data_IF_726118713480
#
_entry.id   IF_726118713480
#
_cell.length_a   1.000
_cell.length_b   1.000
_cell.length_c   1.000
_cell.angle_alpha   90.00
_cell.angle_beta   90.00
_cell.angle_gamma   90.00
#
_symmetry.space_group_name_H-M   'P 1'
#
loop_
_entity.id
_entity.type
_entity.pdbx_description
1 polymer ?
#
# COMPACT_ATOMS: atom_id res chain seq x y z
N UNK A 1 -4.29 -16.56 11.10
CA UNK A 1 -3.78 -16.81 9.44
C UNK A 1 -2.47 -16.28 8.84
N UNK A 2 -2.02 -16.64 8.62
CA UNK A 2 -0.35 -16.23 7.88
C UNK A 2 -1.28 -15.67 6.50
N UNK A 3 -0.41 -14.53 6.67
CA UNK A 3 -0.56 -13.73 5.26
C UNK A 3 1.11 -13.05 5.13
N UNK A 4 1.70 -12.96 4.07
CA UNK A 4 2.90 -12.89 3.68
C UNK A 4 2.99 -11.46 3.34
N UNK A 5 4.12 -10.25 3.89
CA UNK A 5 3.86 -9.26 3.63
C UNK A 5 5.53 -9.00 2.53
N UNK A 6 4.77 -8.02 1.04
CA UNK A 6 6.46 -8.01 0.94
C UNK A 6 6.33 -6.81 0.51
N UNK A 7 7.75 -6.28 0.90
CA UNK A 7 8.00 -4.81 0.79
C UNK A 7 8.90 -4.47 -0.54
N UNK A 8 8.32 -3.45 -1.36
CA UNK A 8 8.80 -3.62 -2.57
C UNK A 8 9.39 -1.83 -2.63
N UNK A 9 10.64 -2.06 -1.79
CA UNK A 9 11.53 -0.42 -2.68
C UNK A 9 11.36 -0.06 -3.90
N UNK A 10 11.55 1.03 -3.85
CA UNK A 10 12.22 1.71 -5.63
C UNK A 10 10.88 1.23 -6.72
N UNK A 11 9.69 0.75 -6.25
CA UNK A 11 8.49 1.25 -7.25
C UNK A 11 8.09 1.63 -8.06
N UNK A 12 8.43 3.06 -7.36
CA UNK A 12 8.15 4.28 -8.19
C UNK A 12 9.79 4.53 -9.31
N UNK A 13 11.08 3.97 -8.87
CA UNK A 13 12.22 4.63 -9.71
C UNK A 13 12.60 3.38 -10.66
N UNK A 14 11.33 3.00 -11.55
CA UNK A 14 11.78 2.37 -12.94
C UNK A 14 11.39 0.97 -12.70
N UNK A 15 10.54 0.50 -11.99
CA UNK A 15 10.35 -0.72 -11.53
C UNK A 15 9.78 -1.25 -13.12
N UNK A 16 8.76 -0.90 -13.57
CA UNK A 16 8.18 -0.94 -14.53
C UNK A 16 9.01 -1.05 -15.61
N UNK A 17 10.37 -0.65 -15.75
CA UNK A 17 11.56 -0.69 -16.86
C UNK A 17 12.69 -1.68 -16.36
N UNK A 18 11.81 -2.39 -15.70
CA UNK A 18 12.88 -3.78 -15.27
C UNK A 18 14.02 -4.07 -14.56
N UNK A 19 14.43 -2.31 -14.06
CA UNK A 19 15.69 -2.36 -13.34
C UNK A 19 15.87 -3.02 -12.28
N UNK A 20 16.82 -3.80 -12.49
CA UNK A 20 17.37 -4.79 -11.44
C UNK A 20 16.54 -5.57 -10.37
N UNK A 21 15.53 -5.98 -10.51
CA UNK A 21 14.10 -6.03 -10.10
C UNK A 21 14.20 -7.70 -10.64
N UNK A 22 14.15 -8.04 -11.87
CA UNK A 22 13.73 -9.61 -12.39
C UNK A 22 12.63 -10.16 -12.10
N UNK A 23 12.50 -11.87 -12.84
CA UNK A 23 11.35 -12.56 -12.64
C UNK A 23 10.96 -12.88 -11.61
N UNK A 24 11.97 -12.46 -10.36
CA UNK A 24 11.14 -13.25 -9.43
C UNK A 24 9.86 -12.03 -8.09
N UNK A 25 10.42 -10.57 -8.69
CA UNK A 25 10.02 -9.02 -8.28
C UNK A 25 8.75 -9.55 -8.89
N UNK A 26 8.49 -9.80 -10.43
CA UNK A 26 6.98 -9.85 -11.14
C UNK A 26 6.11 -11.10 -10.75
N UNK A 27 6.77 -12.10 -10.14
CA UNK A 27 5.94 -13.28 -9.62
C UNK A 27 5.37 -13.05 -8.42
N UNK A 28 5.88 -12.18 -7.31
CA UNK A 28 5.62 -12.00 -5.87
C UNK A 28 4.34 -10.36 -6.17
N UNK A 29 4.43 -9.80 -7.18
CA UNK A 29 3.72 -8.26 -7.59
C UNK A 29 2.29 -9.21 -8.22
N UNK A 30 2.77 -10.38 -9.09
CA UNK A 30 1.21 -10.69 -9.19
C UNK A 30 0.34 -11.42 -8.72
N UNK A 31 1.09 -12.04 -7.40
CA UNK A 31 0.75 -12.93 -6.72
C UNK A 31 -0.28 -12.36 -5.53
N UNK A 32 -0.09 -11.10 -5.38
CA UNK A 32 -0.75 -10.05 -4.53
C UNK A 32 -1.86 -10.38 -4.34
N UNK A 33 -2.70 -10.52 -3.26
CA UNK A 33 -4.04 -9.96 -3.01
C UNK A 33 -4.37 -8.95 -3.04
N UNK A 34 -3.84 -7.89 -2.22
CA UNK A 34 -4.00 -7.19 -1.14
C UNK A 34 -2.83 -5.79 -1.31
N UNK A 35 -3.20 -4.61 -1.71
CA UNK A 35 -1.93 -3.16 -1.83
C UNK A 35 -2.35 -2.85 -0.25
N UNK A 36 -1.14 -2.89 0.45
CA UNK A 36 -1.06 -2.14 1.37
C UNK A 36 -0.30 -0.62 0.69
N UNK A 37 -0.93 0.87 0.94
CA UNK A 37 -0.04 1.40 0.58
C UNK A 37 -0.09 2.29 1.66
N UNK A 38 1.44 2.58 1.93
CA UNK A 38 1.74 3.58 3.26
C UNK A 38 2.28 4.51 2.37
N UNK A 39 1.90 5.43 2.99
CA UNK A 39 1.96 7.17 2.39
C UNK A 39 2.45 7.96 3.74
N UNK A 40 3.79 8.34 3.45
CA UNK A 40 4.39 8.73 4.54
C UNK A 40 3.59 10.54 5.14
N UNK A 41 3.43 10.63 6.52
CA UNK A 41 2.45 11.80 6.49
C UNK A 41 3.39 13.04 6.90
N UNK A 42 4.70 12.54 7.33
CA UNK A 42 5.85 13.91 7.38
C UNK A 42 5.82 14.64 6.46
N UNK A 43 5.97 14.23 4.85
CA UNK A 43 6.75 14.42 4.11
C UNK A 43 5.76 15.76 3.48
N UNK A 44 4.76 15.90 3.77
CA UNK A 44 3.52 17.28 3.44
C UNK A 44 2.96 17.12 2.37
N UNK A 45 3.39 16.27 1.11
CA UNK A 45 2.99 16.01 -0.10
C UNK A 45 1.72 14.83 -0.43
N UNK A 46 1.21 14.31 0.52
CA UNK A 46 0.16 13.22 0.60
C UNK A 46 -0.15 12.58 -0.87
N UNK A 47 -1.21 13.56 -0.73
CA UNK A 47 -2.12 13.45 -2.15
C UNK A 47 -0.57 13.19 -3.56
N UNK A 48 -0.14 13.67 -3.57
CA UNK A 48 0.60 13.57 -4.73
C UNK A 48 1.68 12.39 -4.83
N UNK A 49 2.09 11.98 -3.11
CA UNK A 49 2.78 10.85 -3.13
C UNK A 49 1.31 9.88 -3.51
N UNK A 50 0.55 9.53 -3.06
CA UNK A 50 -0.28 8.70 -3.27
C UNK A 50 -0.58 8.31 -4.54
N UNK A 51 -0.76 9.51 -5.41
CA UNK A 51 -0.97 9.70 -6.78
C UNK A 51 0.25 8.95 -7.72
N UNK A 52 1.53 9.63 -7.53
CA UNK A 52 3.03 9.30 -7.74
C UNK A 52 2.60 7.33 -7.98
N UNK A 53 2.47 6.77 -7.00
CA UNK A 53 2.27 5.41 -6.61
C UNK A 53 1.47 4.56 -7.39
N UNK A 54 0.09 5.18 -7.33
CA UNK A 54 -1.21 4.86 -8.21
C UNK A 54 -0.74 4.80 -9.48
N UNK A 55 0.24 5.67 -10.47
CA UNK A 55 0.50 5.74 -11.37
C UNK A 55 1.73 5.07 -11.88
N UNK A 56 2.33 4.34 -11.30
CA UNK A 56 3.43 3.06 -11.40
C UNK A 56 2.39 1.96 -10.91
N UNK A 57 1.65 1.88 -9.72
CA UNK A 57 1.13 0.85 -10.15
C UNK A 57 0.66 0.55 -11.77
N UNK A 58 0.03 1.43 -11.98
CA UNK A 58 -0.88 1.21 -13.51
C UNK A 58 0.30 1.10 -14.68
N UNK A 59 1.30 1.72 -14.36
CA UNK A 59 2.28 1.73 -15.39
C UNK A 59 2.92 -0.07 -15.75
N UNK A 60 2.64 -0.37 -14.17
CA UNK A 60 3.47 -1.58 -13.76
C UNK A 60 2.80 -2.77 -14.90
N UNK A 61 1.49 -2.80 -14.70
CA UNK A 61 0.37 -3.72 -15.57
C UNK A 61 0.19 -5.01 -14.55
N UNK A 62 -0.38 -6.11 -15.17
CA UNK A 62 -0.68 -6.78 -13.99
C UNK A 62 -1.77 -7.02 -13.49
N UNK A 63 -2.53 -5.63 -13.59
CA UNK A 63 -3.92 -5.79 -12.27
C UNK A 63 -3.62 -4.90 -11.39
N UNK A 64 -2.28 -4.56 -10.86
CA UNK A 64 -1.87 -4.47 -9.44
C UNK A 64 -2.84 -3.15 -9.59
N UNK A 65 -3.28 -2.16 -10.18
CA UNK A 65 -4.27 -0.82 -10.21
C UNK A 65 -5.83 -1.32 -9.56
N UNK A 66 -6.12 -2.73 -10.19
CA UNK A 66 -7.40 -2.92 -9.87
C UNK A 66 -7.28 -3.58 -8.10
N UNK A 67 -6.43 -4.19 -7.73
CA UNK A 67 -6.49 -5.00 -6.30
C UNK A 67 -7.15 -4.08 -4.92
N UNK A 68 -7.90 -4.92 -4.47
CA UNK A 68 -8.32 -4.19 -3.40
C UNK A 68 -6.92 -3.70 -2.40
N UNK A 69 -7.53 -1.84 -2.48
CA UNK A 69 -5.76 -1.49 -1.44
C UNK A 69 -6.62 -0.76 -0.20
N UNK A 70 -5.53 -1.24 0.83
CA UNK A 70 -5.65 0.06 2.31
C UNK A 70 -4.98 0.80 1.97
N UNK A 71 -5.31 2.03 2.35
CA UNK A 71 -4.35 3.30 1.78
C UNK A 71 -4.05 3.52 3.41
N UNK A 72 -2.61 3.83 4.12
CA UNK A 72 -2.56 4.03 5.42
C UNK A 72 -1.39 5.39 5.37
N UNK A 73 -2.02 6.13 6.38
CA UNK A 73 -1.42 7.31 6.36
C UNK A 73 0.25 6.82 7.79
N UNK A 74 1.51 6.92 7.62
CA UNK A 74 2.36 6.82 8.36
C UNK A 74 3.23 7.95 8.95
N UNK A 75 3.74 7.75 10.19
CA UNK A 75 4.20 8.82 10.86
C UNK A 75 3.34 9.60 11.95
N UNK A 76 2.10 9.20 12.15
CA UNK A 76 1.74 9.85 13.20
C UNK A 76 2.27 11.31 13.74
N UNK A 77 3.65 10.26 14.68
CA UNK A 77 4.21 10.53 15.87
C UNK A 77 4.67 11.86 15.56
N UNK A 78 4.58 12.15 14.09
CA UNK A 78 5.50 13.49 13.05
C UNK A 78 4.94 14.37 12.58
N UNK A 79 3.07 13.93 13.04
CA UNK A 79 2.32 15.15 12.96
C UNK A 79 1.67 15.91 13.84
N UNK A 80 1.46 16.79 13.99
CA UNK A 80 0.49 17.71 15.50
C UNK A 80 -0.96 17.47 15.20
N UNK A 81 -1.34 17.28 15.43
CA UNK A 81 -3.27 16.43 15.62
C UNK A 81 -4.19 17.08 14.58
N UNK A 82 -3.69 18.65 14.22
CA UNK A 82 -4.66 19.95 13.13
C UNK A 82 -3.61 19.05 11.80
N UNK A 83 -2.43 19.09 11.77
CA UNK A 83 -1.77 18.89 10.59
C UNK A 83 -2.12 17.09 10.39
N UNK A 84 -2.51 16.27 10.89
CA UNK A 84 -2.65 15.06 11.01
C UNK A 84 -4.15 14.89 10.51
N UNK A 85 -5.08 15.85 10.83
CA UNK A 85 -6.57 15.76 10.30
C UNK A 85 -6.95 16.11 9.08
N UNK A 86 -5.85 17.19 8.96
CA UNK A 86 -5.83 17.87 7.54
C UNK A 86 -5.14 17.04 6.59
N UNK A 87 -4.35 16.32 6.91
CA UNK A 87 -3.81 15.14 5.51
C UNK A 87 -4.51 14.18 5.08
N UNK A 88 -5.14 13.63 6.66
CA UNK A 88 -5.86 12.58 6.28
C UNK A 88 -7.14 12.67 5.98
N UNK A 89 -7.78 14.54 5.68
CA UNK A 89 -9.12 14.36 5.21
C UNK A 89 -8.44 14.67 3.24
N UNK A 90 -7.53 15.37 3.45
CA UNK A 90 -6.86 15.66 1.99
C UNK A 90 -7.20 14.59 0.82
N UNK A 91 -6.10 12.90 1.73
CA UNK A 91 -5.99 11.83 1.03
C UNK A 91 -7.76 10.78 0.99
N UNK A 92 -8.11 11.60 2.09
CA UNK A 92 -9.37 10.68 1.88
C UNK A 92 -10.74 10.81 1.18
N UNK A 93 -10.08 12.53 0.71
CA UNK A 93 -10.63 12.62 -0.72
C UNK A 93 -10.47 12.24 -2.38
N UNK A 94 -9.21 12.13 -2.11
CA UNK A 94 -8.57 11.98 -3.01
C UNK A 94 -8.29 9.95 -3.08
N UNK A 95 -8.40 9.33 -2.46
CA UNK A 95 -8.30 7.77 -2.28
C UNK A 95 -9.97 7.27 -2.26
N UNK A 96 -10.58 8.00 -1.86
CA UNK A 96 -12.48 7.61 -1.91
C UNK A 96 -13.03 6.76 -0.62
N UNK A 97 -11.71 6.76 0.34
CA UNK A 97 -11.40 6.13 1.31
C UNK A 97 -11.35 6.64 2.61
N UNK A 98 -11.37 6.47 4.11
CA UNK A 98 -10.66 7.06 5.08
C UNK A 98 -9.80 6.46 5.35
N UNK A 99 -8.40 6.61 4.92
CA UNK A 99 -7.08 6.36 5.18
C UNK A 99 -6.93 6.01 6.98
N UNK A 100 -6.69 4.45 7.01
CA UNK A 100 -5.72 4.35 8.69
C UNK A 100 -4.36 5.40 8.84
N UNK A 101 -4.38 5.29 10.13
CA UNK A 101 -3.20 6.19 10.92
C UNK A 101 -2.31 4.95 11.57
N UNK A 102 -1.06 5.24 11.24
CA UNK A 102 -0.43 4.63 11.81
C UNK A 102 0.96 5.05 12.23
N UNK A 103 1.82 4.99 13.39
CA UNK A 103 2.96 5.05 13.55
C UNK A 103 4.07 3.95 13.39
N UNK A 104 5.05 3.64 12.53
CA UNK A 104 5.83 2.56 12.32
C UNK A 104 6.67 2.64 13.86
N UNK A 105 6.70 4.01 13.95
CA UNK A 105 8.07 4.10 14.81
C UNK A 105 7.16 3.47 16.66
N UNK A 106 6.68 3.89 16.59
CA UNK A 106 5.69 3.61 18.56
C UNK A 106 4.70 2.71 18.30
N UNK A 107 4.42 1.64 16.99
CA UNK A 107 3.74 0.99 17.18
C UNK A 107 1.90 0.94 16.75
N UNK A 108 1.94 2.12 16.89
CA UNK A 108 0.40 3.39 16.46
C UNK A 108 -0.76 2.77 15.83
N UNK A 109 -2.06 2.17 16.14
CA UNK A 109 -2.26 1.92 15.06
C UNK A 109 -1.70 0.74 14.37
N UNK A 110 -1.04 0.15 14.14
CA UNK A 110 -0.57 -1.42 14.03
C UNK A 110 -1.74 -2.56 14.00
N UNK A 111 -2.08 -2.62 14.80
CA UNK A 111 -2.44 -3.53 15.16
C UNK A 111 -3.96 -3.46 14.43
N UNK A 112 -4.81 -2.42 14.02
CA UNK A 112 -5.79 -2.11 13.48
C UNK A 112 -5.69 -2.10 11.79
N UNK A 113 -4.48 -2.15 11.73
CA UNK A 113 -4.17 -2.05 10.31
C UNK A 113 -3.90 -3.57 9.59
N UNK A 114 -2.97 -4.86 10.95
CA UNK A 114 -2.91 -5.87 10.31
C UNK A 114 -4.86 -6.70 10.43
N UNK A 115 -5.70 -6.39 10.86
CA UNK A 115 -6.78 -6.24 11.16
C UNK A 115 -7.66 -6.16 9.58
N UNK A 116 -7.16 -4.95 9.07
CA UNK A 116 -7.86 -4.45 8.03
C UNK A 116 -7.27 -5.51 6.89
N UNK A 117 -5.63 -5.86 7.22
CA UNK A 117 -4.90 -6.75 6.18
C UNK A 117 -6.09 -7.79 5.86
N UNK A 118 -5.89 -9.04 6.85
CA UNK A 118 -6.68 -10.18 7.53
C UNK A 118 -8.07 -9.99 7.12
N UNK A 119 -8.99 -9.24 7.05
CA UNK A 119 -10.12 -8.86 6.64
C UNK A 119 -10.37 -8.91 5.32
N UNK A 120 -9.08 -7.92 4.30
CA UNK A 120 -9.34 -7.92 3.18
C UNK A 120 -8.70 -8.95 2.19
N UNK A 121 -7.87 -9.97 2.68
CA UNK A 121 -7.67 -11.24 2.31
C UNK A 121 -8.52 -12.32 2.49
N UNK A 122 -9.39 -12.01 3.67
CA UNK A 122 -10.58 -13.32 3.79
C UNK A 122 -11.81 -12.65 2.64
N UNK A 123 -12.15 -11.54 2.50
CA UNK A 123 -13.12 -11.16 1.53
C UNK A 123 -12.60 -11.42 -0.01
N UNK A 124 -11.10 -11.00 -0.06
CA UNK A 124 -10.24 -11.60 -1.25
C UNK A 124 -10.78 -13.35 -2.00
N UNK A 125 -10.41 -14.02 -0.65
CA UNK A 125 -10.45 -15.10 -0.84
C UNK A 125 -12.34 -15.57 -0.95
N UNK A 126 -13.15 -15.28 -0.48
CA UNK A 126 -14.40 -15.51 -1.07
C UNK A 126 -14.87 -15.04 -1.70
N UNK A 127 -14.19 -14.33 -2.83
CA UNK A 127 -14.90 -13.46 -3.93
C UNK A 127 -14.54 -14.42 -5.36
N UNK A 128 -13.57 -15.43 -5.04
CA UNK A 128 -12.88 -15.66 -5.89
C UNK A 128 -13.22 -17.35 -5.91
N UNK A 129 -13.49 -18.16 -7.20
CA UNK A 129 -13.51 -19.61 -6.94
C UNK A 129 -12.30 -20.06 -6.76
N UNK A 130 -12.54 -21.47 -6.46
CA UNK A 130 -11.32 -22.56 -6.33
C UNK A 130 -10.41 -22.97 -7.17
N UNK A 131 -11.00 -22.63 -7.99
CA UNK A 131 -10.25 -22.84 -9.86
C UNK A 131 -9.23 -21.55 -9.80
N UNK A 132 -9.48 -20.21 -9.28
CA UNK A 132 -8.83 -19.11 -9.14
C UNK A 132 -7.74 -18.86 -8.22
N UNK A 133 -7.56 -19.90 -7.17
CA UNK A 133 -6.59 -20.14 -6.12
C UNK A 133 -5.24 -19.64 -6.43
N UNK A 134 -4.21 -19.39 -7.34
CA UNK A 134 -3.64 -19.52 -7.34
C UNK A 134 -2.70 -17.75 -6.88
N UNK A 135 -3.76 -16.44 -6.57
CA UNK A 135 -3.10 -15.87 -5.71
C UNK A 135 -2.74 -16.06 -4.79
N UNK A 136 -1.57 -16.10 -3.75
CA UNK A 136 -1.45 -16.17 -2.35
C UNK A 136 -2.46 -15.18 -1.72
N UNK A 137 -1.80 -15.57 -0.43
CA UNK A 137 -2.53 -14.37 0.22
C UNK A 137 -0.99 -13.16 0.75
N UNK A 138 -0.62 -12.70 -0.83
CA UNK A 138 0.45 -12.07 -0.30
C UNK A 138 -0.16 -10.63 -0.35
N UNK A 139 0.37 -9.54 0.35
CA UNK A 139 0.21 -8.23 0.39
C UNK A 139 1.23 -7.44 0.02
N UNK A 140 1.02 -6.96 -0.60
CA UNK A 140 1.88 -5.80 -1.57
C UNK A 140 2.02 -4.89 -0.80
N UNK A 141 3.27 -3.84 0.19
CA UNK A 141 3.28 -3.07 0.71
C UNK A 141 3.94 -2.55 -0.37
N UNK A 142 3.40 -1.08 -1.15
CA UNK A 142 4.36 -0.17 -1.70
C UNK A 142 4.44 1.03 -0.79
N UNK A 143 5.37 1.36 -0.68
CA UNK A 143 5.94 2.90 0.07
C UNK A 143 6.57 3.75 -1.13
N UNK A 144 6.38 5.03 -0.89
CA UNK A 144 6.56 6.51 -2.18
C UNK A 144 8.45 6.37 -1.21
N UNK A 145 8.60 7.14 -2.78
CA UNK A 145 10.23 7.73 -2.70
C UNK A 145 10.37 8.24 -0.76
N UNK A 146 11.50 7.87 -0.16
CA UNK A 146 11.64 8.54 0.78
C UNK A 146 11.82 10.40 0.82
N UNK A 147 11.17 11.18 1.69
CA UNK A 147 11.37 12.73 1.43
C UNK A 147 12.74 13.09 1.16
N UNK A 148 13.27 13.46 0.09
CA UNK A 148 14.33 14.25 0.06
C UNK A 148 15.16 14.82 1.28
N UNK A 149 15.78 14.83 2.04
CA UNK A 149 16.28 14.91 3.18
C UNK A 149 16.80 16.51 3.36
#
# INVERSE_FOLDING_TARGET
EEFVLADIPGLIEGAHEGAGLGDRFLGHVERCAVLVHLVDGAAGHVVQAWRTVRAELAAYGAGLETRPEIVVLNKADAMAPPELAARRSALARACGRMPLVISGASGQGVPALLRAVADAIAAERRQRPAASAKLDQRVLMAAGPAAPG
#
